data_IF_014829286038
#
_entry.id   IF_014829286038
#
_cell.length_a   1.000
_cell.length_b   1.000
_cell.length_c   1.000
_cell.angle_alpha   90.00
_cell.angle_beta   90.00
_cell.angle_gamma   90.00
#
_symmetry.space_group_name_H-M   'P 1'
#
loop_
_entity.id
_entity.type
_entity.pdbx_description
1 polymer ?
#
# COMPACT_ATOMS: atom_id res chain seq x y z
N UNK A 1 -14.70 -22.28 -22.58
CA UNK A 1 -13.63 -21.80 -22.44
C UNK A 1 -13.10 -20.51 -22.29
N UNK A 2 -13.90 -19.81 -21.08
CA UNK A 2 -13.44 -18.44 -20.48
C UNK A 2 -11.97 -18.23 -19.63
N UNK A 3 -11.67 -19.76 -18.81
CA UNK A 3 -10.95 -19.65 -17.81
C UNK A 3 -9.40 -18.10 -17.27
N UNK A 4 -8.71 -17.54 -18.60
CA UNK A 4 -7.68 -17.39 -18.27
C UNK A 4 -7.97 -15.72 -18.03
N UNK A 5 -9.15 -15.14 -18.24
CA UNK A 5 -9.22 -14.14 -17.62
C UNK A 5 -9.90 -13.31 -16.52
N UNK A 6 -10.80 -14.26 -15.91
CA UNK A 6 -11.12 -14.69 -14.84
C UNK A 6 -10.01 -15.08 -13.59
N UNK A 7 -9.07 -15.49 -13.76
CA UNK A 7 -7.77 -16.04 -13.09
C UNK A 7 -7.07 -14.23 -13.62
N UNK A 8 -6.75 -13.97 -14.31
CA UNK A 8 -6.01 -12.60 -14.11
C UNK A 8 -6.46 -11.69 -13.28
N UNK A 9 -8.17 -11.30 -13.65
CA UNK A 9 -8.96 -10.52 -12.71
C UNK A 9 -9.09 -10.65 -10.86
N UNK A 10 -9.30 -12.55 -11.15
CA UNK A 10 -8.94 -12.50 -9.44
C UNK A 10 -7.54 -12.20 -8.61
N UNK A 11 -6.50 -12.31 -9.36
CA UNK A 11 -5.61 -12.24 -9.32
C UNK A 11 -4.91 -11.45 -8.85
N UNK A 12 -5.56 -9.98 -9.67
CA UNK A 12 -5.25 -8.56 -9.67
C UNK A 12 -6.27 -7.92 -8.62
N UNK A 13 -7.21 -8.80 -8.24
CA UNK A 13 -8.00 -8.20 -6.73
C UNK A 13 -7.35 -8.69 -5.81
N UNK A 14 -6.81 -10.12 -5.92
CA UNK A 14 -5.89 -10.35 -4.55
C UNK A 14 -4.54 -9.72 -4.18
N UNK A 15 -4.00 -9.03 -5.34
CA UNK A 15 -3.05 -7.88 -5.50
C UNK A 15 -3.39 -6.64 -4.24
N UNK A 16 -4.28 -6.54 -5.02
CA UNK A 16 -5.00 -4.97 -4.67
C UNK A 16 -5.26 -5.15 -3.08
N UNK A 17 -5.68 -6.43 -2.49
CA UNK A 17 -5.88 -6.96 -0.88
C UNK A 17 -5.21 -6.77 -0.25
N UNK A 18 -3.36 -7.50 -0.97
CA UNK A 18 -2.23 -7.21 -0.33
C UNK A 18 -1.40 -5.59 -0.41
N UNK A 19 -2.05 -4.58 -1.23
CA UNK A 19 -1.34 -3.84 -1.32
C UNK A 19 -1.04 -2.71 -0.35
N UNK A 20 0.07 -2.78 0.75
CA UNK A 20 0.51 -2.12 1.74
C UNK A 20 0.81 -0.83 1.73
N UNK A 21 0.36 0.46 1.32
CA UNK A 21 0.81 1.65 1.27
C UNK A 21 1.66 1.91 2.10
N UNK A 22 1.83 1.54 3.41
CA UNK A 22 2.84 1.92 4.16
C UNK A 22 4.36 0.97 3.85
N UNK A 23 4.06 0.20 3.40
CA UNK A 23 5.10 -0.58 2.93
C UNK A 23 5.84 -0.50 1.50
N UNK A 24 5.38 -0.21 0.63
CA UNK A 24 5.89 0.39 -0.28
C UNK A 24 6.29 2.14 -0.54
N UNK A 25 6.00 2.83 0.20
CA UNK A 25 6.80 4.23 0.94
C UNK A 25 7.66 3.49 1.26
N UNK A 26 8.02 2.49 2.33
CA UNK A 26 9.42 2.28 3.09
C UNK A 26 10.45 1.69 1.82
N UNK A 27 9.90 0.73 0.86
CA UNK A 27 10.71 -0.07 0.13
C UNK A 27 11.35 1.22 -0.78
N UNK A 28 10.80 2.34 -1.32
CA UNK A 28 11.25 3.06 -1.59
C UNK A 28 12.50 4.19 -1.31
N UNK A 29 12.72 4.24 0.03
CA UNK A 29 13.85 4.50 0.54
C UNK A 29 14.97 4.20 -0.51
N UNK A 30 15.88 5.32 -0.26
CA UNK A 30 17.22 5.42 -0.66
C UNK A 30 18.17 5.23 -0.01
N UNK A 31 18.22 5.31 1.14
CA UNK A 31 19.16 5.13 2.08
C UNK A 31 18.54 5.16 3.69
N UNK A 32 19.66 4.88 4.74
CA UNK A 32 19.02 4.35 6.44
C UNK A 32 18.48 5.64 6.65
N UNK A 33 18.50 6.59 6.41
CA UNK A 33 18.35 7.99 6.70
C UNK A 33 16.84 8.36 6.18
N UNK A 34 16.98 8.17 4.68
CA UNK A 34 15.15 8.64 4.08
C UNK A 34 14.52 7.28 4.91
N UNK A 35 14.99 5.95 5.21
CA UNK A 35 13.96 4.69 5.81
C UNK A 35 13.31 5.34 6.86
N UNK A 36 14.37 5.91 7.86
CA UNK A 36 13.94 6.28 9.28
C UNK A 36 13.23 7.99 9.32
N UNK A 37 13.17 9.04 8.41
CA UNK A 37 12.48 9.85 7.92
C UNK A 37 11.17 9.27 7.60
N UNK A 38 10.83 7.85 7.06
CA UNK A 38 9.61 7.51 5.96
C UNK A 38 8.90 6.43 7.10
N UNK A 39 10.01 5.97 7.89
CA UNK A 39 8.99 5.37 9.19
C UNK A 39 8.72 6.17 10.32
N UNK A 40 9.03 7.83 10.37
CA UNK A 40 8.43 8.87 11.31
C UNK A 40 7.11 9.22 10.62
N UNK A 41 7.21 9.50 8.96
CA UNK A 41 5.68 9.90 8.52
C UNK A 41 4.98 8.95 8.89
N UNK A 42 5.18 7.59 9.06
CA UNK A 42 4.16 6.42 9.02
C UNK A 42 3.54 7.08 10.33
N UNK A 43 4.51 6.59 11.05
CA UNK A 43 4.08 7.16 13.22
C UNK A 43 3.09 8.49 12.81
N UNK A 44 3.94 9.73 12.15
CA UNK A 44 2.81 10.93 12.35
C UNK A 44 2.14 10.76 11.62
N UNK A 45 1.19 9.76 10.77
CA UNK A 45 -0.09 9.61 10.53
C UNK A 45 -0.04 9.54 9.49
N UNK A 46 1.03 9.93 7.86
CA UNK A 46 0.87 10.23 6.90
C UNK A 46 -0.47 9.23 5.96
N UNK A 47 -0.68 7.87 6.44
CA UNK A 47 -1.45 6.87 6.36
C UNK A 47 -2.79 6.84 6.62
N UNK A 48 -2.53 7.64 7.92
CA UNK A 48 -3.63 7.78 8.63
C UNK A 48 -4.77 8.41 8.62
N UNK A 49 -5.01 9.37 7.01
CA UNK A 49 -6.39 9.82 6.20
C UNK A 49 -7.06 9.59 5.15
N UNK A 50 -7.66 8.46 5.89
CA UNK A 50 -8.81 7.41 5.03
C UNK A 50 -9.52 6.64 6.61
N UNK A 51 -10.80 7.95 6.29
CA UNK A 51 -11.83 8.40 6.07
C UNK A 51 -12.47 9.76 5.90
N UNK A 52 -12.97 10.46 5.31
CA UNK A 52 -13.48 11.66 5.93
C UNK A 52 -14.77 11.77 5.48
N UNK A 53 -15.30 10.13 5.73
CA UNK A 53 -16.95 9.94 5.89
C UNK A 53 -17.57 8.81 6.84
N UNK A 54 -17.50 9.82 7.79
CA UNK A 54 -18.77 9.68 8.71
C UNK A 54 -18.98 10.03 10.18
N UNK A 55 -20.25 11.08 10.18
CA UNK A 55 -20.54 11.68 11.19
C UNK A 55 -19.85 13.54 11.65
#
# INVERSE_FOLDING_TARGET
>A
MFKPIASKITSALKRMREYDPELEYLNDAQDIYDLERRHMDIDRGRFRRRYPYYL
#
